data_IF_155634479794
#
_entry.id   IF_155634479794
#
_cell.length_a   1.000
_cell.length_b   1.000
_cell.length_c   1.000
_cell.angle_alpha   90.00
_cell.angle_beta   90.00
_cell.angle_gamma   90.00
#
_symmetry.space_group_name_H-M   'P 1'
#
loop_
_entity.id
_entity.type
_entity.pdbx_description
1 polymer ?
#
# COMPACT_ATOMS: atom_id res chain seq x y z
N UNK A 1 11.60 -4.40 -9.65
CA UNK A 1 11.06 -4.54 -8.23
C UNK A 1 10.59 -3.17 -7.71
N UNK A 2 10.50 -2.50 -6.66
CA UNK A 2 10.56 -1.04 -5.81
C UNK A 2 11.53 -0.75 -6.36
N UNK A 3 10.57 0.87 -7.09
CA UNK A 3 11.40 1.90 -7.76
C UNK A 3 11.50 3.34 -6.38
N UNK A 4 10.14 3.24 -5.82
CA UNK A 4 10.19 4.10 -4.35
C UNK A 4 8.85 3.31 -3.30
N UNK A 5 9.02 4.16 -2.53
CA UNK A 5 7.84 3.88 -1.63
C UNK A 5 8.05 5.22 -0.46
N UNK A 6 6.59 5.38 -0.16
CA UNK A 6 6.18 6.26 0.44
C UNK A 6 4.95 5.82 1.69
N UNK A 7 5.99 6.34 2.60
CA UNK A 7 4.96 6.25 4.18
C UNK A 7 4.09 7.19 4.85
N UNK A 8 3.23 7.30 4.96
CA UNK A 8 1.96 8.79 5.58
C UNK A 8 1.77 7.88 6.76
N UNK A 9 2.21 8.08 8.04
CA UNK A 9 1.39 8.04 9.44
C UNK A 9 0.22 9.04 9.06
N UNK A 10 -1.03 7.96 9.48
CA UNK A 10 -2.70 8.24 8.93
C UNK A 10 -2.94 8.59 10.33
N UNK A 11 -3.26 7.48 11.23
CA UNK A 11 -3.54 7.61 12.62
C UNK A 11 -2.78 6.94 13.84
N UNK A 12 -2.47 6.92 14.96
CA UNK A 12 -1.76 6.98 15.83
C UNK A 12 -2.45 6.67 16.97
N UNK A 13 -2.74 5.39 17.67
CA UNK A 13 -4.04 4.89 18.13
C UNK A 13 -3.25 4.67 19.25
N UNK A 14 -3.69 4.47 20.50
CA UNK A 14 -2.80 4.09 22.47
C UNK A 14 -2.27 2.64 22.09
N UNK A 15 -2.41 2.09 21.09
CA UNK A 15 -2.08 0.64 20.96
C UNK A 15 -1.47 0.19 19.39
N UNK A 16 -1.63 1.16 18.61
CA UNK A 16 -1.44 0.84 17.22
C UNK A 16 -1.29 2.05 16.30
N UNK A 17 -0.01 2.03 15.29
CA UNK A 17 -0.21 2.93 14.35
C UNK A 17 -0.60 2.82 12.80
N UNK A 18 -1.67 3.32 12.43
CA UNK A 18 -2.07 3.32 10.85
C UNK A 18 -0.43 4.10 10.02
N UNK A 19 -0.46 3.23 9.15
CA UNK A 19 0.68 4.06 8.26
C UNK A 19 -0.17 3.04 6.77
N UNK A 20 -0.37 4.58 6.19
CA UNK A 20 -0.25 4.23 4.71
C UNK A 20 0.84 4.57 4.11
N UNK A 21 0.54 3.15 3.25
CA UNK A 21 2.64 2.78 2.52
C UNK A 21 1.78 2.63 1.00
N UNK A 22 2.83 3.45 0.01
CA UNK A 22 2.33 3.73 -1.19
C UNK A 22 3.61 3.02 -2.11
N UNK A 23 3.85 2.07 -2.85
CA UNK A 23 4.93 1.80 -3.45
C UNK A 23 4.73 1.55 -5.06
N UNK A 24 5.45 2.43 -4.99
CA UNK A 24 5.66 2.46 -6.93
C UNK A 24 7.18 1.57 -7.15
N UNK A 25 6.89 1.31 -8.69
CA UNK A 25 7.98 0.28 -9.09
C UNK A 25 7.36 -1.01 -10.44
N UNK A 26 8.33 -1.68 -10.98
CA UNK A 26 7.63 -2.82 -11.75
C UNK A 26 7.96 -3.78 -11.30
N UNK A 27 6.75 -4.64 -11.42
CA UNK A 27 7.28 -6.09 -11.01
C UNK A 27 7.27 -6.14 -9.75
N UNK A 28 6.12 -5.59 -8.98
CA UNK A 28 6.18 -5.39 -7.29
C UNK A 28 5.50 -6.33 -6.76
N UNK A 29 6.20 -7.66 -6.32
CA UNK A 29 5.82 -8.62 -5.44
C UNK A 29 4.86 -8.74 -4.19
N UNK A 30 3.82 -9.01 -3.87
CA UNK A 30 2.96 -8.40 -3.08
C UNK A 30 3.40 -9.38 -2.28
N UNK A 31 3.79 -10.96 -2.42
CA UNK A 31 3.97 -11.35 -1.64
C UNK A 31 5.90 -11.07 -0.28
N UNK A 32 6.22 -10.99 -1.17
CA UNK A 32 7.59 -10.27 -0.84
C UNK A 32 7.56 -8.99 0.25
N UNK A 33 6.27 -7.90 -0.01
CA UNK A 33 6.06 -6.86 0.33
C UNK A 33 4.85 -7.24 1.79
N UNK A 34 4.02 -7.94 1.87
CA UNK A 34 3.40 -8.97 3.01
C UNK A 34 4.77 -9.34 3.64
N UNK A 35 5.61 -10.08 3.59
CA UNK A 35 6.41 -10.63 4.37
C UNK A 35 7.22 -10.11 4.65
N UNK A 36 7.72 -8.68 4.13
CA UNK A 36 8.94 -7.58 4.94
C UNK A 36 7.87 -6.88 5.90
N UNK A 37 6.46 -7.27 5.32
CA UNK A 37 5.50 -5.99 6.94
C UNK A 37 5.43 -7.25 7.86
N UNK A 38 4.81 -8.01 7.70
CA UNK A 38 4.85 -9.23 8.88
C UNK A 38 6.53 -9.62 10.05
N UNK A 39 7.06 -9.52 8.88
CA UNK A 39 8.81 -9.72 9.27
C UNK A 39 9.02 -8.43 10.75
N UNK A 40 8.55 -6.94 9.96
CA UNK A 40 8.98 -5.91 10.90
C UNK A 40 7.50 -5.95 12.02
N UNK A 41 6.74 -6.67 12.16
CA UNK A 41 5.56 -6.92 13.18
C UNK A 41 4.64 -6.34 12.94
N UNK A 42 4.24 -5.79 11.84
CA UNK A 42 2.71 -5.39 10.82
C UNK A 42 1.95 -6.23 11.06
N UNK A 43 0.98 -5.70 9.98
CA UNK A 43 -0.19 -6.78 10.12
C UNK A 43 -0.81 -5.86 8.62
N UNK A 44 -1.12 -6.33 7.57
CA UNK A 44 -2.16 -5.34 7.01
C UNK A 44 -3.82 -5.68 7.11
N UNK A 45 -4.04 -4.69 7.02
CA UNK A 45 -5.56 -4.70 7.46
C UNK A 45 -6.62 -4.77 6.77
N UNK A 46 -5.85 -3.97 5.16
CA UNK A 46 -6.44 -3.92 4.26
C UNK A 46 -6.06 -3.13 2.75
N UNK A 47 -6.09 -3.39 1.52
CA UNK A 47 -5.16 -3.19 0.77
C UNK A 47 -6.76 -2.12 -0.22
N UNK A 48 -6.40 -0.82 0.08
CA UNK A 48 -6.85 0.50 -0.29
C UNK A 48 -7.09 0.68 -2.43
N UNK A 49 -5.79 0.50 -2.60
CA UNK A 49 -5.74 0.70 -4.17
C UNK A 49 -4.66 -0.31 -4.97
N UNK A 50 -4.86 -0.98 -5.33
CA UNK A 50 -4.02 -1.81 -6.69
C UNK A 50 -3.90 -1.39 -8.05
N UNK A 51 -2.92 -0.97 -8.30
CA UNK A 51 -2.53 -0.47 -9.77
C UNK A 51 -1.60 -1.32 -10.46
N UNK A 52 -2.11 -1.99 -11.44
CA UNK A 52 -1.27 -2.95 -12.18
C UNK A 52 -1.52 -2.98 -13.46
N UNK A 53 -0.30 -3.48 -14.37
CA UNK A 53 -0.45 -2.94 -16.04
C UNK A 53 0.50 -2.16 -16.38
N UNK A 54 0.40 -1.74 -17.69
CA UNK A 54 1.59 -0.91 -18.24
C UNK A 54 1.79 0.37 -17.97
N UNK A 55 -0.02 0.64 -17.84
CA UNK A 55 0.00 2.32 -17.21
C UNK A 55 -0.63 2.50 -15.90
N UNK A 56 -0.17 3.45 -15.13
CA UNK A 56 -0.87 3.58 -13.99
C UNK A 56 -2.76 4.17 -14.57
N UNK A 57 -3.51 3.59 -13.69
CA UNK A 57 -4.86 3.96 -13.75
C UNK A 57 -4.94 4.84 -12.65
N UNK A 58 -5.26 5.55 -12.71
CA UNK A 58 -6.10 6.93 -12.14
C UNK A 58 -7.66 6.27 -11.67
N UNK A 59 -7.46 6.53 -9.98
CA UNK A 59 -9.25 5.65 -9.57
C UNK A 59 -10.31 7.26 -9.86
N UNK A 60 -10.98 7.15 -11.13
CA UNK A 60 -11.97 7.81 -11.82
C UNK A 60 -13.09 7.15 -10.85
N UNK A 61 -13.46 8.15 -9.85
CA UNK A 61 -14.32 7.87 -8.82
C UNK A 61 -15.76 8.04 -9.55
N UNK A 62 -16.17 6.66 -9.82
CA UNK A 62 -17.08 6.37 -10.22
C UNK A 62 -19.00 6.85 -9.66
N UNK A 63 -18.93 8.27 -10.66
CA UNK A 63 -20.57 8.86 -10.11
C UNK A 63 -21.45 8.23 -9.80
N UNK A 64 -21.35 8.00 -8.11
CA UNK A 64 -22.39 7.29 -7.28
C UNK A 64 -23.27 8.79 -6.74
N UNK A 65 -24.66 8.63 -7.55
CA UNK A 65 -25.75 9.93 -7.25
C UNK A 65 -25.67 8.89 -5.71
#
# INVERSE_FOLDING_TARGET
GVDGANLSLYEVDQETENVKITLEGSDINFKDVEKAIQELGGSIHSIDLVATGQRLIEDVGTLMD
#
